data_IF_703057516648
#
_entry.id   IF_703057516648
#
_cell.length_a   1.000
_cell.length_b   1.000
_cell.length_c   1.000
_cell.angle_alpha   90.00
_cell.angle_beta   90.00
_cell.angle_gamma   90.00
#
_symmetry.space_group_name_H-M   'P 1'
#
loop_
_entity.id
_entity.type
_entity.pdbx_description
1 polymer ?
#
# COMPACT_ATOMS: atom_id res chain seq x y z
N UNK A 1 -23.41 -8.59 -7.51
CA UNK A 1 -22.61 -8.34 -8.97
C UNK A 1 -21.34 -7.82 -7.86
N UNK A 2 -20.21 -8.08 -8.37
CA UNK A 2 -18.85 -7.32 -7.31
C UNK A 2 -18.64 -6.32 -8.65
N UNK A 3 -18.18 -5.11 -7.65
CA UNK A 3 -17.52 -4.06 -8.57
C UNK A 3 -16.27 -4.27 -8.12
N UNK A 4 -15.23 -3.69 -9.88
CA UNK A 4 -14.11 -3.95 -9.41
C UNK A 4 -13.46 -2.40 -9.72
N UNK A 5 -12.15 -2.63 -9.88
CA UNK A 5 -11.22 -0.90 -9.39
C UNK A 5 -10.76 -1.52 -10.52
N UNK A 6 -10.36 -0.29 -11.72
CA UNK A 6 -9.43 -0.37 -13.16
C UNK A 6 -8.43 -0.19 -12.46
N UNK A 7 -7.28 -1.17 -12.85
CA UNK A 7 -5.93 -0.26 -12.43
C UNK A 7 -5.13 -0.68 -13.43
N UNK A 8 -3.71 0.22 -13.31
CA UNK A 8 -3.03 0.48 -14.52
C UNK A 8 -1.25 0.04 -13.98
N UNK A 9 -0.74 -0.33 -15.22
CA UNK A 9 0.71 -0.58 -14.95
C UNK A 9 1.58 -0.01 -13.93
N UNK A 10 1.01 1.29 -13.55
CA UNK A 10 1.93 2.25 -12.84
C UNK A 10 1.24 1.80 -11.32
N UNK A 11 0.62 1.22 -10.95
CA UNK A 11 -0.09 1.23 -9.52
C UNK A 11 -0.15 -0.65 -9.10
N UNK A 12 0.00 -0.43 -7.92
CA UNK A 12 0.29 -1.34 -7.00
C UNK A 12 -0.91 -2.18 -6.52
N UNK A 13 -1.10 -3.57 -6.28
CA UNK A 13 -2.48 -3.92 -5.91
C UNK A 13 -1.90 -4.45 -4.14
N UNK A 14 -3.16 -4.41 -3.44
CA UNK A 14 -3.07 -5.13 -2.47
C UNK A 14 -3.95 -5.57 -1.43
N UNK A 15 -4.22 -6.79 -1.24
CA UNK A 15 -5.22 -7.59 -0.78
C UNK A 15 -5.78 -6.95 1.10
N UNK A 16 -6.54 -6.29 0.82
CA UNK A 16 -7.15 -6.01 1.94
C UNK A 16 -7.51 -6.98 2.99
N UNK A 17 -8.20 -7.85 2.45
CA UNK A 17 -8.98 -8.88 3.14
C UNK A 17 -7.79 -9.88 3.95
N UNK A 18 -7.77 -9.70 5.07
CA UNK A 18 -6.55 -11.13 6.08
C UNK A 18 -5.72 -10.45 5.30
N UNK A 19 -4.69 -9.55 5.63
CA UNK A 19 -3.03 -8.87 5.33
C UNK A 19 -2.03 -9.66 5.86
N UNK A 20 -2.35 -10.64 6.61
CA UNK A 20 -1.45 -11.70 6.63
C UNK A 20 -1.11 -13.23 5.42
N UNK A 21 -1.86 -12.69 4.96
CA UNK A 21 -2.27 -13.67 3.54
C UNK A 21 -1.27 -12.92 2.68
N UNK A 22 -0.82 -11.83 2.77
CA UNK A 22 0.00 -10.96 1.59
C UNK A 22 -0.27 -10.91 0.37
N UNK A 23 -1.39 -11.00 -0.16
CA UNK A 23 -1.68 -10.90 -1.32
C UNK A 23 -1.43 -9.41 -2.06
N UNK A 24 -0.35 -9.30 -2.54
CA UNK A 24 0.35 -8.24 -2.97
C UNK A 24 1.09 -8.61 -4.96
N UNK A 25 0.65 -7.52 -5.72
CA UNK A 25 1.09 -7.51 -7.03
C UNK A 25 1.38 -6.55 -7.28
N UNK A 26 2.36 -6.20 -7.96
CA UNK A 26 3.18 -5.44 -8.78
C UNK A 26 3.01 -5.70 -10.65
N UNK A 27 1.86 -5.37 -10.89
CA UNK A 27 1.62 -5.53 -12.60
C UNK A 27 2.50 -4.96 -13.29
N UNK A 28 2.57 -5.20 -14.30
CA UNK A 28 3.11 -4.79 -15.86
C UNK A 28 2.40 -4.67 -16.52
N UNK A 29 0.57 -4.95 -16.56
CA UNK A 29 -0.31 -4.59 -17.46
C UNK A 29 -1.52 -4.02 -16.52
N UNK A 30 -2.45 -3.73 -17.40
CA UNK A 30 -3.49 -2.89 -16.79
C UNK A 30 -5.03 -4.42 -16.95
N UNK A 31 -5.44 -3.46 -16.10
CA UNK A 31 -6.85 -4.59 -15.65
C UNK A 31 -7.83 -4.00 -15.18
N UNK A 32 -8.49 -5.35 -14.11
CA UNK A 32 -9.69 -4.64 -13.80
C UNK A 32 -9.62 -5.66 -12.60
N UNK A 33 -9.45 -5.16 -10.90
CA UNK A 33 -9.02 -5.51 -9.44
C UNK A 33 -10.63 -6.02 -9.38
N UNK A 34 -11.40 -7.18 -9.04
CA UNK A 34 -12.66 -7.49 -8.29
C UNK A 34 -12.17 -8.26 -7.06
N UNK A 35 -13.07 -7.65 -5.70
CA UNK A 35 -12.90 -8.25 -4.72
C UNK A 35 -12.10 -7.32 -3.97
N UNK A 36 -11.73 -7.92 -3.08
CA UNK A 36 -11.02 -7.08 -1.51
C UNK A 36 -9.74 -6.36 -2.00
N UNK A 37 -10.05 -5.45 -3.13
CA UNK A 37 -8.37 -5.18 -3.62
C UNK A 37 -8.22 -3.59 -3.22
N UNK A 38 -7.04 -3.26 -2.72
CA UNK A 38 -6.42 -1.73 -3.03
C UNK A 38 -6.02 -1.95 -4.41
N UNK A 39 -6.33 -0.64 -4.52
CA UNK A 39 -5.22 -0.11 -6.11
C UNK A 39 -4.68 1.04 -5.58
N UNK A 40 -3.03 1.09 -5.23
CA UNK A 40 -2.45 2.13 -4.37
C UNK A 40 -1.20 2.74 -6.02
N UNK A 41 -1.94 4.00 -5.72
CA UNK A 41 -1.34 4.84 -6.47
C UNK A 41 -0.45 5.81 -5.56
N UNK A 42 1.15 5.19 -6.37
CA UNK A 42 2.21 6.30 -5.84
C UNK A 42 2.23 7.55 -6.39
N UNK A 43 2.47 8.64 -5.76
CA UNK A 43 2.45 9.95 -5.94
C UNK A 43 3.94 10.30 -5.66
N UNK A 44 4.57 10.26 -4.79
CA UNK A 44 6.30 10.86 -4.48
C UNK A 44 6.83 9.76 -4.29
N UNK A 45 6.31 8.78 -4.57
CA UNK A 45 7.53 7.46 -4.72
C UNK A 45 7.42 6.79 -5.65
N UNK A 46 8.10 6.21 -5.92
CA UNK A 46 8.18 4.93 -7.21
C UNK A 46 7.57 3.95 -7.23
N UNK A 47 7.02 3.86 -7.97
CA UNK A 47 6.72 1.85 -7.81
C UNK A 47 7.03 1.06 -7.31
N UNK A 48 7.91 1.11 -7.25
CA UNK A 48 9.28 0.26 -6.69
C UNK A 48 9.17 -0.08 -5.66
N UNK A 49 9.48 1.31 -4.95
CA UNK A 49 9.63 1.71 -3.51
C UNK A 49 8.40 0.97 -2.61
N UNK A 50 6.68 1.71 -3.18
CA UNK A 50 5.80 1.47 -2.87
C UNK A 50 5.81 -0.26 -2.68
N UNK A 51 5.97 -0.94 -3.61
CA UNK A 51 5.34 -2.43 -3.52
C UNK A 51 6.72 -3.02 -2.16
N UNK A 52 7.81 -2.17 -2.54
CA UNK A 52 8.81 -2.83 -1.08
C UNK A 52 8.33 -2.18 0.11
N UNK A 53 7.10 -1.22 0.03
CA UNK A 53 7.05 -0.51 1.82
C UNK A 53 5.98 -1.30 2.11
N UNK A 54 4.95 -1.67 1.06
CA UNK A 54 3.90 -2.52 1.95
C UNK A 54 3.76 -3.92 2.36
N UNK A 55 5.14 -4.64 1.97
CA UNK A 55 6.30 -5.79 2.23
C UNK A 55 6.89 -5.65 3.55
N UNK A 56 7.08 -4.37 4.37
CA UNK A 56 8.01 -4.27 5.75
C UNK A 56 6.89 -4.75 6.49
N UNK A 57 7.61 -4.96 7.99
CA UNK A 57 7.32 -5.62 9.01
C UNK A 57 6.15 -4.33 9.48
N UNK A 58 6.87 -2.91 9.52
CA UNK A 58 5.87 -1.79 9.93
C UNK A 58 4.33 -2.05 8.94
N UNK A 59 4.65 -2.06 7.97
CA UNK A 59 3.27 -2.08 7.25
C UNK A 59 2.50 -3.02 7.49
N UNK A 60 2.94 -4.78 7.60
CA UNK A 60 1.96 -5.03 7.77
C UNK A 60 1.45 -5.47 9.22
N UNK A 61 2.35 -5.01 10.36
CA UNK A 61 1.86 -4.66 11.59
C UNK A 61 0.83 -3.99 11.78
N UNK A 62 0.72 -2.37 10.98
CA UNK A 62 -0.47 -1.68 11.01
C UNK A 62 -1.62 -2.21 10.26
N UNK A 63 -1.24 -3.40 9.24
CA UNK A 63 -2.46 -3.17 8.30
C UNK A 63 -3.27 -4.54 9.31
N UNK A 64 -2.43 -5.55 10.43
CA UNK A 64 -3.08 -6.66 10.97
C UNK A 64 -3.92 -6.32 12.40
N UNK A 65 -4.04 -4.80 12.07
CA UNK A 65 -4.34 -4.41 13.68
C UNK A 65 -5.63 -4.71 13.65
N UNK A 66 -6.57 -4.99 13.18
CA UNK A 66 -7.73 -6.10 13.44
C UNK A 66 -7.87 -6.88 13.82
N UNK A 67 -8.13 -6.69 15.13
CA UNK A 67 -8.19 -8.38 15.64
C UNK A 67 -9.44 -8.93 16.40
N UNK A 68 -10.02 -10.41 16.63
CA UNK A 68 -11.11 -10.52 16.73
C UNK A 68 -12.43 -10.81 15.89
N UNK A 69 -11.82 -10.96 15.02
CA UNK A 69 -12.62 -11.26 14.12
C UNK A 69 -12.25 -12.10 12.75
N UNK A 70 -13.34 -12.95 11.98
CA UNK A 70 -12.77 -13.75 11.16
C UNK A 70 -12.32 -13.71 10.14
N UNK A 71 -12.54 -12.42 9.64
CA UNK A 71 -12.07 -11.63 8.07
C UNK A 71 -11.34 -10.52 8.41
N UNK A 72 -10.55 -10.55 8.66
CA UNK A 72 -9.67 -9.12 9.20
C UNK A 72 -9.34 -8.40 7.88
N UNK A 73 -9.39 -6.67 8.00
CA UNK A 73 -9.21 -6.57 6.70
C UNK A 73 -8.20 -4.99 7.53
N UNK A 74 -7.62 -4.99 6.23
CA UNK A 74 -6.71 -3.55 6.40
C UNK A 74 -8.01 -2.18 6.40
N UNK A 75 -7.30 -1.74 7.53
CA UNK A 75 -7.91 -0.23 7.55
C UNK A 75 -7.39 0.52 7.05
N UNK A 76 -7.95 1.24 5.81
CA UNK A 76 -6.79 2.39 5.32
C UNK A 76 -6.86 4.03 5.76
N UNK A 77 -7.97 4.11 6.76
CA UNK A 77 -7.39 4.77 7.75
C UNK A 77 -6.56 5.53 8.28
N UNK A 78 -6.56 3.93 9.05
CA UNK A 78 -5.43 3.44 10.19
C UNK A 78 -3.94 3.62 9.57
N UNK A 79 -3.57 2.83 8.30
CA UNK A 79 -2.58 2.93 7.67
C UNK A 79 -2.18 4.09 7.30
N UNK A 80 -3.04 5.17 6.58
CA UNK A 80 -2.78 6.51 5.65
C UNK A 80 -2.51 7.00 6.90
N UNK A 81 -3.00 7.16 7.85
CA UNK A 81 -2.43 8.41 9.03
C UNK A 81 -1.46 7.76 9.96
N UNK A 82 -0.67 6.53 9.25
CA UNK A 82 0.52 5.86 9.65
C UNK A 82 1.46 6.72 9.40
N UNK A 83 2.96 7.40 10.42
CA UNK A 83 3.92 7.83 9.80
C UNK A 83 4.95 6.75 10.12
N UNK A 84 5.36 6.02 8.66
CA UNK A 84 6.18 5.69 8.46
C UNK A 84 7.93 6.08 8.32
N UNK A 85 8.61 5.25 8.28
CA UNK A 85 10.15 5.48 8.70
C UNK A 85 10.78 5.12 7.34
N UNK A 86 11.30 6.29 6.73
CA UNK A 86 11.58 6.02 5.61
C UNK A 86 12.93 6.32 4.58
N UNK A 87 13.79 5.29 4.29
CA UNK A 87 14.98 5.91 3.75
C UNK A 87 14.59 6.93 2.94
N UNK A 88 16.21 7.99 2.94
CA UNK A 88 15.77 8.81 1.90
C UNK A 88 15.67 8.68 0.42
N UNK A 89 14.94 9.66 -0.65
CA UNK A 89 15.23 9.18 -1.83
C UNK A 89 16.88 9.54 -2.52
N UNK A 90 16.92 10.88 -1.98
CA UNK A 90 18.54 11.25 -2.65
C UNK A 90 19.34 10.50 -1.39
N UNK A 91 19.82 9.38 -2.66
CA UNK A 91 21.03 8.31 -1.60
C UNK A 91 22.51 8.89 -1.86
N UNK A 92 22.46 10.04 -2.70
CA UNK A 92 23.86 10.45 -2.70
C UNK A 92 23.96 11.38 -1.66
N UNK A 93 23.36 11.72 -0.59
CA UNK A 93 22.76 12.67 0.43
C UNK A 93 22.77 11.97 1.51
N UNK A 94 23.51 10.35 1.57
CA UNK A 94 22.64 9.91 2.59
C UNK A 94 23.06 9.88 3.98
N UNK A 95 23.78 11.07 4.47
CA UNK A 95 24.10 11.33 5.26
C UNK A 95 22.49 11.79 6.60
N UNK A 96 21.77 11.95 5.37
CA UNK A 96 20.06 11.98 6.12
C UNK A 96 19.36 11.12 6.59
N UNK A 97 19.69 9.93 5.51
CA UNK A 97 19.60 8.48 5.43
C UNK A 97 18.23 8.31 5.73
N UNK A 98 17.19 8.88 6.58
CA UNK A 98 15.64 8.28 6.41
C UNK A 98 14.90 9.63 7.07
N UNK A 99 13.47 9.15 6.89
CA UNK A 99 12.86 10.64 7.57
C UNK A 99 11.21 9.51 8.07
N UNK A 100 10.68 10.05 8.81
CA UNK A 100 8.70 9.73 8.93
C UNK A 100 8.26 10.39 8.08
N UNK A 101 7.14 9.68 7.21
CA UNK A 101 6.36 10.60 6.53
C UNK A 101 4.94 9.79 6.62
N UNK A 102 4.01 10.44 6.75
CA UNK A 102 2.68 9.81 7.11
C UNK A 102 2.47 9.44 5.67
N UNK A 103 1.86 8.21 5.52
CA UNK A 103 1.11 7.77 3.95
C UNK A 103 0.35 8.16 2.80
N UNK A 104 -0.57 8.98 3.44
CA UNK A 104 -1.22 9.62 2.69
C UNK A 104 -0.37 10.83 1.91
N UNK A 105 0.81 11.31 2.20
CA UNK A 105 1.78 11.93 1.62
C UNK A 105 2.22 11.16 0.11
N UNK A 106 2.30 10.04 0.48
CA UNK A 106 3.19 9.14 -0.78
C UNK A 106 2.12 8.53 -1.55
N UNK A 107 1.02 8.36 -1.36
CA UNK A 107 0.38 7.14 -2.09
C UNK A 107 -1.41 7.42 -1.91
N UNK A 108 -2.07 7.64 -3.18
CA UNK A 108 -3.38 7.49 -2.70
C UNK A 108 -4.27 6.17 -3.46
N UNK A 109 -5.18 6.23 -2.84
CA UNK A 109 -6.39 4.72 -2.76
C UNK A 109 -6.58 5.53 -4.67
N UNK A 110 -7.04 4.81 -5.10
CA UNK A 110 -7.53 4.61 -6.09
C UNK A 110 -9.25 3.88 -6.00
N UNK A 111 -10.27 4.93 -6.17
CA UNK A 111 -11.51 4.64 -5.66
C UNK A 111 -12.61 3.75 -6.51
N UNK A 112 -13.09 2.88 -5.78
CA UNK A 112 -14.00 2.12 -6.69
C UNK A 112 -15.19 2.83 -7.89
N UNK A 113 -15.05 2.58 -8.43
CA UNK A 113 -15.91 3.16 -9.24
C UNK A 113 -17.45 2.58 -9.52
#
# INVERSE_FOLDING_TARGET
>A
MKTGVIFSKDEILYGKLRPYLHNWLNPDFQGIAVGDWWVLKPLEVDKNFLYRLIQTEQFDEMANQSSGTKMPRADWKLISNTEFYLPSKDEEQDRIGSYFSSLDHLITLHRRM
#
